data_IF_771220928608
#
_entry.id   IF_771220928608
#
_cell.length_a   1.000
_cell.length_b   1.000
_cell.length_c   1.000
_cell.angle_alpha   90.00
_cell.angle_beta   90.00
_cell.angle_gamma   90.00
#
_symmetry.space_group_name_H-M   'P 1'
#
loop_
_entity.id
_entity.type
_entity.pdbx_description
1 polymer ?
#
# COMPACT_ATOMS: atom_id res chain seq x y z
N UNK A 1 5.76 12.53 -16.23
CA UNK A 1 6.34 13.51 -14.42
C UNK A 1 5.94 12.27 -13.96
N UNK A 2 6.75 11.64 -12.80
CA UNK A 2 7.87 9.55 -12.29
C UNK A 2 7.25 9.94 -10.73
N UNK A 3 6.76 9.34 -10.43
CA UNK A 3 6.60 9.69 -9.35
C UNK A 3 7.29 8.17 -8.50
N UNK A 4 7.81 8.60 -7.65
CA UNK A 4 9.32 8.01 -7.14
C UNK A 4 8.15 7.28 -5.61
N UNK A 5 8.34 5.64 -5.51
CA UNK A 5 7.41 4.99 -4.82
C UNK A 5 8.46 4.04 -3.76
N UNK A 6 8.32 3.89 -2.85
CA UNK A 6 8.79 2.94 -1.36
C UNK A 6 7.81 2.25 -1.43
N UNK A 7 8.42 0.81 -1.90
CA UNK A 7 7.82 -0.05 -1.56
C UNK A 7 7.48 -0.84 0.05
N UNK A 8 6.73 -0.87 0.86
CA UNK A 8 6.79 -1.76 2.29
C UNK A 8 6.56 -2.79 2.55
N UNK A 9 7.31 -3.90 2.60
CA UNK A 9 7.83 -5.58 2.54
C UNK A 9 7.03 -5.86 1.27
N UNK A 10 7.47 -7.41 1.32
CA UNK A 10 7.35 -8.14 0.34
C UNK A 10 6.73 -9.30 0.22
N UNK A 11 5.83 -9.41 0.72
CA UNK A 11 4.74 -10.44 1.43
C UNK A 11 3.77 -10.82 -0.31
N UNK A 12 3.36 -11.70 0.12
CA UNK A 12 2.19 -11.82 -1.37
C UNK A 12 2.25 -10.44 -2.26
N UNK A 13 0.85 -9.78 -1.32
CA UNK A 13 0.73 -8.79 -2.22
C UNK A 13 1.80 -7.74 -2.14
N UNK A 14 2.34 -7.38 -1.48
CA UNK A 14 3.51 -6.21 -2.18
C UNK A 14 5.04 -6.72 -2.83
N UNK A 15 5.15 -7.99 -3.68
CA UNK A 15 5.76 -8.75 -4.95
C UNK A 15 4.57 -8.20 -5.75
N UNK A 16 3.24 -8.71 -5.62
CA UNK A 16 2.60 -8.14 -7.32
C UNK A 16 2.72 -6.09 -7.03
N UNK A 17 2.44 -5.53 -5.96
CA UNK A 17 2.60 -4.25 -6.09
C UNK A 17 3.93 -3.60 -6.43
N UNK A 18 4.91 -4.29 -6.07
CA UNK A 18 6.30 -3.99 -6.94
C UNK A 18 6.10 -4.11 -8.37
N UNK A 19 5.62 -5.85 -8.53
CA UNK A 19 5.71 -5.79 -10.40
C UNK A 19 4.56 -4.60 -10.70
N UNK A 20 3.35 -3.98 -10.42
CA UNK A 20 2.69 -3.27 -11.09
C UNK A 20 3.42 -1.97 -10.94
N UNK A 21 4.65 -1.27 -9.99
CA UNK A 21 5.48 -0.56 -9.92
C UNK A 21 5.86 -0.40 -11.24
N UNK A 22 6.92 -1.71 -11.32
CA UNK A 22 7.56 -1.28 -12.23
C UNK A 22 7.16 -1.71 -13.40
N UNK A 23 6.17 -1.85 -13.96
CA UNK A 23 5.19 -1.74 -15.24
C UNK A 23 4.98 -0.72 -15.75
N UNK A 24 4.46 0.10 -14.79
CA UNK A 24 3.77 1.81 -14.69
C UNK A 24 4.52 2.96 -14.86
N UNK A 25 4.47 3.48 -16.06
CA UNK A 25 5.02 3.97 -16.94
C UNK A 25 5.30 5.84 -16.08
N UNK A 26 4.47 6.13 -15.03
CA UNK A 26 4.88 6.99 -13.94
C UNK A 26 5.29 6.68 -12.85
N UNK A 27 5.56 5.44 -12.68
CA UNK A 27 6.07 5.34 -11.13
C UNK A 27 7.50 4.76 -11.64
N UNK A 28 8.51 4.87 -10.52
CA UNK A 28 10.04 4.58 -9.79
C UNK A 28 9.97 3.86 -8.81
N UNK A 29 10.24 2.46 -8.72
CA UNK A 29 10.41 2.30 -7.52
C UNK A 29 11.97 2.73 -7.02
N UNK A 30 11.82 2.88 -6.00
CA UNK A 30 13.04 4.09 -5.40
C UNK A 30 13.68 3.36 -4.16
N UNK A 31 12.85 2.24 -3.42
CA UNK A 31 13.30 2.22 -1.99
C UNK A 31 12.08 0.82 -1.79
N UNK A 32 12.62 -0.06 -0.95
CA UNK A 32 12.25 -1.51 -0.16
C UNK A 32 12.46 -1.44 1.38
N UNK A 33 11.59 -1.49 2.31
CA UNK A 33 11.40 -2.23 3.12
C UNK A 33 11.55 -3.30 3.18
N UNK A 34 12.13 -4.12 4.42
CA UNK A 34 12.53 -5.68 4.62
C UNK A 34 12.41 -5.66 5.79
N UNK A 35 12.09 -6.05 7.04
CA UNK A 35 12.14 -6.11 8.03
C UNK A 35 12.81 -7.74 8.68
N UNK A 36 12.54 -8.53 7.69
CA UNK A 36 13.55 -10.48 8.09
C UNK A 36 14.94 -9.78 6.98
N UNK A 37 15.95 -10.15 8.03
CA UNK A 37 17.17 -10.58 8.03
C UNK A 37 17.75 -11.02 6.56
N UNK A 38 16.66 -12.23 6.20
CA UNK A 38 16.58 -13.00 5.07
C UNK A 38 16.39 -12.21 3.35
N UNK A 39 15.60 -11.21 3.70
CA UNK A 39 15.23 -10.27 2.63
C UNK A 39 16.40 -9.07 2.69
N UNK A 40 16.59 -8.50 3.65
CA UNK A 40 17.64 -6.81 3.71
C UNK A 40 19.10 -7.86 3.10
N UNK A 41 19.94 -6.53 2.12
CA UNK A 41 20.36 -6.47 1.35
C UNK A 41 20.58 -7.40 0.45
N UNK A 42 19.28 -7.85 -0.21
CA UNK A 42 18.42 -8.39 -1.42
C UNK A 42 18.08 -7.24 -2.51
N UNK A 43 18.44 -7.58 -3.44
CA UNK A 43 17.75 -7.06 -5.00
C UNK A 43 16.19 -7.18 -5.11
N UNK A 44 15.38 -6.32 -4.88
CA UNK A 44 13.95 -6.38 -4.64
C UNK A 44 13.01 -6.89 -6.09
N UNK A 45 14.00 -7.14 -6.80
CA UNK A 45 13.98 -7.90 -8.19
C UNK A 45 13.67 -9.75 -7.85
N UNK A 46 14.97 -10.18 -7.48
CA UNK A 46 15.38 -11.40 -6.77
C UNK A 46 13.73 -11.80 -5.77
N UNK A 47 13.53 -10.66 -5.04
CA UNK A 47 12.46 -10.98 -3.77
C UNK A 47 11.44 -11.01 -4.54
N UNK A 48 11.18 -10.30 -5.55
CA UNK A 48 9.69 -10.38 -6.24
C UNK A 48 10.15 -11.73 -7.70
N UNK A 49 10.60 -12.66 -8.13
CA UNK A 49 11.10 -13.38 -8.91
C UNK A 49 10.93 -12.66 -10.25
N UNK A 50 11.43 -11.49 -10.63
CA UNK A 50 11.24 -10.69 -11.21
C UNK A 50 13.17 -10.25 -11.83
N UNK A 51 13.81 -9.88 -12.93
CA UNK A 51 14.87 -9.40 -13.64
C UNK A 51 15.42 -8.17 -12.29
N UNK A 52 16.41 -7.90 -12.07
CA UNK A 52 17.23 -7.18 -11.09
C UNK A 52 16.36 -5.76 -11.34
N UNK A 53 16.40 -5.05 -10.09
CA UNK A 53 15.73 -3.76 -10.06
C UNK A 53 16.70 -2.41 -10.09
N UNK A 54 17.61 -2.98 -9.64
CA UNK A 54 18.53 -2.19 -8.68
C UNK A 54 18.15 -1.64 -7.57
N UNK A 55 17.13 -2.01 -7.06
CA UNK A 55 16.90 -1.10 -5.52
C UNK A 55 16.94 -2.24 -4.79
N UNK A 56 17.99 -2.15 -3.55
CA UNK A 56 18.09 -3.53 -2.60
C UNK A 56 17.26 -2.92 -1.39
N UNK A 57 16.65 -4.07 -0.79
CA UNK A 57 15.89 -4.15 0.04
C UNK A 57 16.51 -3.76 1.59
N UNK A 58 16.15 -2.98 2.42
CA UNK A 58 16.73 -2.26 3.89
C UNK A 58 15.66 -2.91 4.87
N UNK A 59 15.98 -3.06 6.14
CA UNK A 59 15.43 -2.88 7.45
C UNK A 59 15.80 -1.75 8.42
N UNK A 60 16.65 -0.38 7.51
CA UNK A 60 16.60 0.76 7.93
C UNK A 60 15.69 1.21 7.20
N UNK A 61 14.48 1.90 8.82
CA UNK A 61 13.03 2.79 8.64
C UNK A 61 13.57 4.11 8.12
N UNK A 62 14.58 4.68 8.91
CA UNK A 62 15.45 5.69 9.15
C UNK A 62 15.64 6.36 7.94
N UNK A 63 16.62 5.22 7.25
CA UNK A 63 16.92 5.38 5.83
C UNK A 63 16.41 6.11 4.82
N UNK A 64 14.85 4.99 4.83
CA UNK A 64 13.72 5.22 4.26
C UNK A 64 13.00 6.41 4.12
N UNK A 65 12.69 7.28 5.24
CA UNK A 65 11.67 7.82 5.54
C UNK A 65 12.99 9.49 4.88
N UNK A 66 14.27 9.12 4.77
CA UNK A 66 14.70 10.25 4.85
C UNK A 66 15.10 10.46 2.94
N UNK A 67 14.54 9.48 2.38
CA UNK A 67 14.81 9.55 0.47
C UNK A 67 13.87 10.28 0.12
N UNK A 68 14.26 10.68 -0.63
CA UNK A 68 13.20 11.65 -2.07
C UNK A 68 12.30 10.74 -2.35
N UNK A 69 11.14 10.62 -2.21
CA UNK A 69 10.23 9.63 -2.59
C UNK A 69 8.72 10.11 -2.02
N UNK A 70 7.85 10.02 -3.31
CA UNK A 70 6.29 10.91 -3.26
C UNK A 70 5.53 9.92 -2.41
N UNK A 71 5.76 8.44 -2.35
CA UNK A 71 4.35 7.23 -2.52
C UNK A 71 5.40 6.16 -1.36
N UNK A 72 4.45 5.80 -0.41
CA UNK A 72 4.91 4.68 0.31
C UNK A 72 3.72 3.53 -0.01
N UNK A 73 4.03 2.51 -1.09
CA UNK A 73 3.12 1.31 -1.12
C UNK A 73 3.18 0.98 0.26
N UNK A 74 2.32 0.91 0.99
CA UNK A 74 2.43 0.06 2.42
C UNK A 74 1.30 -1.18 2.56
N UNK A 75 2.04 -2.72 2.33
CA UNK A 75 1.41 -3.69 2.50
C UNK A 75 2.35 -4.77 2.97
N UNK A 76 1.89 -4.40 4.47
CA UNK A 76 2.62 -5.47 5.24
C UNK A 76 1.58 -6.10 5.38
N UNK A 77 1.43 -7.74 6.36
CA UNK A 77 0.49 -8.94 6.85
C UNK A 77 -0.38 -8.07 7.69
N UNK A 78 -0.10 -7.39 8.48
CA UNK A 78 -0.77 -6.03 9.66
C UNK A 78 -0.01 -5.08 9.64
N UNK A 79 -1.10 -4.09 9.80
CA UNK A 79 -0.45 -2.42 9.32
C UNK A 79 -0.01 -2.35 11.08
N UNK A 80 1.06 -1.42 10.88
CA UNK A 80 1.43 -0.60 12.05
C UNK A 80 0.43 0.77 12.73
N UNK A 81 0.30 1.55 12.63
CA UNK A 81 -0.18 2.29 13.23
C UNK A 81 0.92 3.62 13.13
N UNK A 82 1.79 2.99 14.07
CA UNK A 82 2.75 4.11 14.72
C UNK A 82 4.04 3.74 13.54
N UNK A 83 4.37 3.15 12.10
CA UNK A 83 4.98 3.44 11.67
C UNK A 83 4.11 3.77 10.17
N UNK A 84 3.05 3.72 9.97
CA UNK A 84 2.03 4.43 9.25
C UNK A 84 2.25 6.27 9.23
N UNK A 85 1.87 6.57 10.76
CA UNK A 85 1.85 7.83 11.61
C UNK A 85 2.71 8.60 10.92
N UNK A 86 4.00 7.70 11.67
CA UNK A 86 5.89 7.97 11.21
C UNK A 86 6.28 8.34 9.36
N UNK A 87 5.46 8.04 8.68
CA UNK A 87 5.88 7.89 7.29
C UNK A 87 4.98 8.55 6.78
N UNK A 88 3.63 9.33 6.79
CA UNK A 88 3.31 10.70 6.85
C UNK A 88 3.41 11.65 7.30
N UNK A 89 4.09 11.75 8.90
CA UNK A 89 4.89 12.79 9.83
C UNK A 89 6.67 13.15 8.42
N UNK A 90 7.04 12.32 7.75
CA UNK A 90 8.01 12.19 6.61
C UNK A 90 7.80 12.91 5.26
N UNK A 91 6.77 13.38 5.11
CA UNK A 91 5.88 14.02 4.15
C UNK A 91 6.06 12.62 3.55
N UNK A 92 5.58 11.72 3.37
CA UNK A 92 4.70 10.61 2.03
C UNK A 92 3.65 10.41 2.14
N UNK A 93 2.99 10.31 1.02
CA UNK A 93 2.22 9.52 0.76
C UNK A 93 1.90 8.49 1.09
N UNK A 94 0.53 8.02 1.39
CA UNK A 94 0.51 6.15 1.67
C UNK A 94 -1.08 5.78 0.91
N UNK A 95 -0.38 4.65 0.33
CA UNK A 95 -1.19 3.44 -0.30
C UNK A 95 -1.46 2.64 0.21
N UNK A 96 -2.59 1.71 0.62
CA UNK A 96 -2.53 0.77 1.28
C UNK A 96 -3.70 -0.02 1.14
N UNK A 97 -3.76 -1.16 1.18
CA UNK A 97 -5.02 -2.57 1.02
C UNK A 97 -5.97 -2.24 2.41
N UNK A 98 -5.28 -1.65 3.35
CA UNK A 98 -6.02 -1.63 5.35
C UNK A 98 -6.77 -0.96 5.26
N UNK A 99 -6.62 0.31 4.62
CA UNK A 99 -7.14 1.69 4.92
C UNK A 99 -8.48 1.70 4.58
N UNK A 100 -9.25 1.40 3.51
CA UNK A 100 -10.60 1.16 2.68
C UNK A 100 -11.30 1.98 3.78
N UNK A 101 -11.60 1.09 5.72
CA UNK A 101 -12.46 1.47 5.81
C UNK A 101 -12.22 2.20 7.07
N UNK A 102 -11.62 3.46 7.05
CA UNK A 102 -11.16 4.01 8.68
C UNK A 102 -11.48 3.80 9.41
N UNK A 103 -13.21 4.52 9.30
CA UNK A 103 -14.18 3.97 10.88
C UNK A 103 -13.63 2.47 11.34
N UNK A 104 -13.31 1.58 11.11
CA UNK A 104 -13.47 0.60 11.51
C UNK A 104 -11.95 0.33 12.47
N UNK A 105 -11.15 1.26 12.00
CA UNK A 105 -9.67 1.45 13.37
C UNK A 105 -10.59 2.39 14.71
N UNK A 106 -11.29 2.71 14.47
CA UNK A 106 -11.82 3.77 15.86
C UNK A 106 -11.44 5.38 15.90
N UNK A 107 -12.09 6.25 16.71
CA UNK A 107 -12.15 7.55 16.37
C UNK A 107 -10.22 7.72 16.60
N UNK A 108 -9.85 7.26 17.53
CA UNK A 108 -8.42 7.69 18.17
C UNK A 108 -7.72 7.58 16.86
N UNK A 109 -7.56 6.09 16.47
CA UNK A 109 -6.14 6.06 15.36
C UNK A 109 -7.07 7.02 14.49
N UNK A 110 -8.11 7.06 14.11
CA UNK A 110 -8.16 8.13 12.99
C UNK A 110 -7.75 9.34 13.36
N UNK A 111 -8.02 10.01 14.03
CA UNK A 111 -7.88 11.54 14.50
C UNK A 111 -5.67 11.38 14.20
N UNK A 112 -5.20 10.25 15.12
CA UNK A 112 -3.98 9.95 14.87
C UNK A 112 -3.30 10.39 13.65
N UNK A 113 -3.79 9.42 12.82
CA UNK A 113 -3.85 9.58 11.07
C UNK A 113 -4.04 10.91 10.40
N UNK A 114 -5.13 10.94 10.70
CA UNK A 114 -5.04 12.76 10.27
C UNK A 114 -4.64 13.53 10.66
N UNK A 115 -4.34 13.98 11.58
CA UNK A 115 -3.37 14.68 12.19
C UNK A 115 -1.84 14.41 11.72
N UNK A 116 -1.41 12.98 11.41
CA UNK A 116 -0.29 13.44 11.04
C UNK A 116 -0.21 13.02 9.46
N UNK A 117 -1.41 13.19 9.14
CA UNK A 117 -1.62 13.56 7.10
C UNK A 117 -1.45 15.56 6.77
N UNK A 118 -2.15 15.75 7.81
CA UNK A 118 -2.25 17.02 7.71
C UNK A 118 -0.95 17.65 8.00
N UNK A 119 0.03 17.67 9.33
CA UNK A 119 1.29 17.84 9.43
C UNK A 119 2.34 17.37 8.54
N UNK A 120 1.90 16.86 7.94
CA UNK A 120 3.00 16.33 6.52
C UNK A 120 2.90 16.60 5.14
N UNK A 121 1.36 17.35 5.12
CA UNK A 121 0.82 18.05 4.28
C UNK A 121 0.26 16.65 2.48
N UNK A 122 0.17 15.67 3.47
CA UNK A 122 0.35 14.49 2.31
C UNK A 122 -1.13 13.22 2.76
N UNK A 123 -1.58 12.39 2.32
CA UNK A 123 -2.35 11.69 1.92
C UNK A 123 -2.62 10.18 2.84
N UNK A 124 -3.73 9.92 3.09
CA UNK A 124 -3.44 8.14 3.26
C UNK A 124 -4.61 7.75 2.57
N UNK A 125 -4.48 6.80 1.36
CA UNK A 125 -5.02 6.08 0.68
C UNK A 125 -5.48 4.53 0.86
N UNK A 126 -6.85 4.17 1.42
CA UNK A 126 -6.94 3.20 1.58
C UNK A 126 -7.51 2.08 0.16
N UNK A 127 -6.92 1.25 0.09
CA UNK A 127 -7.59 0.49 -1.09
C UNK A 127 -7.31 -0.98 -1.51
N UNK A 128 -7.87 -1.64 -2.16
CA UNK A 128 -8.02 -3.12 -1.96
C UNK A 128 -8.62 -3.90 -3.00
N UNK A 129 -8.64 -5.10 -3.42
CA UNK A 129 -9.25 -6.20 -4.29
C UNK A 129 -10.66 -5.67 -3.91
N UNK A 130 -11.26 -6.44 -3.02
CA UNK A 130 -12.53 -6.58 -1.74
C UNK A 130 -12.19 -6.31 -0.38
N UNK A 131 -12.79 -5.79 0.38
CA UNK A 131 -13.53 -4.60 -0.26
C UNK A 131 -12.60 -2.95 -1.16
N UNK A 132 -12.69 -2.53 -2.01
CA UNK A 132 -12.30 -1.78 -2.71
C UNK A 132 -12.55 -1.43 -3.83
N UNK A 133 -11.69 -2.29 -5.07
CA UNK A 133 -11.86 -2.28 -6.74
C UNK A 133 -12.70 -2.40 -6.70
N UNK A 134 -13.29 -4.30 -6.71
CA UNK A 134 -14.57 -4.47 -6.68
C UNK A 134 -15.88 -3.40 -6.31
N UNK A 135 -16.04 -2.81 -5.40
CA UNK A 135 -16.82 -2.14 -5.16
C UNK A 135 -16.94 -0.93 -5.73
N UNK A 136 -16.13 -0.45 -6.42
CA UNK A 136 -16.02 0.86 -7.10
C UNK A 136 -16.79 0.30 -8.73
N UNK A 137 -16.11 -0.77 -8.99
CA UNK A 137 -16.53 -1.15 -10.40
C UNK A 137 -18.17 -1.82 -10.40
N UNK A 138 -18.44 -1.91 -8.80
CA UNK A 138 -20.20 -2.37 -9.00
C UNK A 138 -20.98 -1.22 -8.82
N UNK A 139 -20.05 -0.06 -8.09
CA UNK A 139 -21.28 1.42 -7.96
C UNK A 139 -21.05 1.84 -9.27
N UNK A 140 -20.08 1.74 -10.02
CA UNK A 140 -20.07 2.39 -11.50
C UNK A 140 -20.71 1.41 -12.34
N UNK A 141 -21.41 0.03 -12.38
CA UNK A 141 -22.09 -0.08 -12.97
C UNK A 141 -23.29 -0.19 -12.34
N UNK A 142 -23.64 0.14 -11.35
CA UNK A 142 -25.40 0.04 -10.56
C UNK A 142 -25.76 1.62 -11.39
N UNK A 143 -24.55 2.53 -11.57
CA UNK A 143 -25.13 4.45 -11.67
C UNK A 143 -25.31 4.09 -13.37
N UNK A 144 -25.16 3.31 -14.14
CA UNK A 144 -25.58 3.02 -15.22
C UNK A 144 -26.88 2.50 -15.48
N UNK A 145 -27.82 1.80 -14.22
CA UNK A 145 -28.76 0.58 -14.13
C UNK A 145 -30.19 1.58 -13.55
N UNK A 146 -31.27 1.43 -13.75
CA UNK A 146 -32.10 1.87 -13.28
C UNK A 146 -33.52 1.06 -12.61
N UNK A 147 -34.03 1.81 -11.53
CA UNK A 147 -34.62 0.97 -10.68
C UNK A 147 -34.64 -0.35 -9.98
N UNK A 148 -33.23 -0.35 -9.46
CA UNK A 148 -32.64 -1.79 -8.53
C UNK A 148 -33.32 -1.60 -7.12
N UNK A 149 -33.41 -2.10 -6.03
CA UNK A 149 -33.72 -2.56 -4.64
C UNK A 149 -33.07 -2.79 -4.03
N UNK A 150 -31.69 -3.78 -4.76
CA UNK A 150 -30.66 -4.10 -3.62
C UNK A 150 -29.51 -4.36 -4.59
N UNK A 151 -28.24 -4.17 -4.47
CA UNK A 151 -27.11 -4.77 -4.93
C UNK A 151 -26.55 -5.63 -3.40
N UNK A 152 -26.09 -6.81 -4.10
CA UNK A 152 -25.52 -7.87 -3.08
C UNK A 152 -24.12 -8.01 -4.36
N UNK A 153 -22.99 -7.96 -3.13
CA UNK A 153 -21.50 -8.62 -3.80
C UNK A 153 -21.07 -9.49 -3.05
N UNK A 154 -20.70 -10.89 -3.92
CA UNK A 154 -20.33 -11.64 -2.88
C UNK A 154 -19.01 -12.05 -3.33
N UNK A 155 -17.88 -12.42 -2.35
CA UNK A 155 -16.28 -12.55 -2.36
C UNK A 155 -16.59 -14.13 -2.13
N UNK A 156 -15.67 -14.56 -2.89
CA UNK A 156 -15.22 -16.02 -2.44
C UNK A 156 -13.80 -16.03 -2.87
N UNK A 157 -13.19 -16.19 -1.44
CA UNK A 157 -11.10 -16.68 -1.66
C UNK A 157 -11.18 -18.14 -0.89
N UNK A 158 -10.45 -18.06 -1.35
CA UNK A 158 -9.80 -19.49 -0.75
C UNK A 158 -8.33 -18.93 0.30
N UNK A 159 -8.41 -19.33 1.54
CA UNK A 159 -7.91 -18.72 2.79
C UNK A 159 -6.30 -20.13 3.14
N UNK A 160 -6.14 -21.17 2.23
CA UNK A 160 -5.55 -22.12 2.69
C UNK A 160 -3.84 -21.76 2.61
N UNK A 161 -3.81 -20.76 1.79
CA UNK A 161 -2.28 -20.05 1.89
C UNK A 161 -2.21 -19.00 2.56
N UNK A 162 -2.92 -18.27 3.07
CA UNK A 162 -3.13 -17.31 4.15
C UNK A 162 -2.23 -17.25 5.62
N UNK A 163 -1.29 -17.25 5.03
CA UNK A 163 0.28 -17.70 6.35
C UNK A 163 0.27 -15.92 6.92
#
# INVERSE_FOLDING_TARGET
MTYKVIQWTTGHVGREAVKGIIRHPELELVGCYAWSEHKAGKDVGELCGIDPTGVIATGDIEHLLAMDADCVCYMPTFPDIDEVERILLAGKNVVSSYFINARSWGPEVQGRLIKAAEEGGVSLFGSGIFPGFANFVAALMASASYGFTKIRFLESVDLTHYE
#
